data_IF_889569002640
#
_entry.id   IF_889569002640
#
_cell.length_a   1.000
_cell.length_b   1.000
_cell.length_c   1.000
_cell.angle_alpha   90.00
_cell.angle_beta   90.00
_cell.angle_gamma   90.00
#
_symmetry.space_group_name_H-M   'P 1'
#
loop_
_entity.id
_entity.type
_entity.pdbx_description
1 polymer ?
#
# COMPACT_ATOMS: atom_id res chain seq x y z
N UNK A 1 1.62 0.57 -22.23
CA UNK A 1 1.85 1.05 -21.23
C UNK A 1 3.43 1.60 -20.66
N UNK A 2 4.33 0.41 -21.32
CA UNK A 2 5.84 0.58 -21.64
C UNK A 2 6.25 1.93 -22.60
N UNK A 3 5.20 2.21 -23.42
CA UNK A 3 5.21 3.48 -24.28
C UNK A 3 4.93 4.33 -23.63
N UNK A 4 3.62 4.29 -22.57
CA UNK A 4 3.41 5.91 -22.08
C UNK A 4 5.18 6.09 -20.69
N UNK A 5 5.25 5.48 -20.90
CA UNK A 5 6.68 5.56 -19.78
C UNK A 5 7.83 5.20 -20.32
N UNK A 6 7.97 5.93 -21.12
CA UNK A 6 9.36 5.73 -22.25
C UNK A 6 9.74 7.38 -22.33
N UNK A 7 9.62 8.09 -21.56
CA UNK A 7 9.70 9.87 -21.97
C UNK A 7 10.73 10.00 -21.01
N UNK A 8 12.18 9.96 -21.62
CA UNK A 8 13.27 9.97 -20.96
C UNK A 8 14.59 11.18 -20.64
N UNK A 9 13.84 12.04 -21.60
CA UNK A 9 15.20 12.44 -22.38
C UNK A 9 15.42 13.77 -21.76
N UNK A 10 15.19 13.82 -20.59
CA UNK A 10 15.98 15.36 -19.19
C UNK A 10 14.76 16.42 -19.10
N UNK A 11 13.68 15.72 -19.54
CA UNK A 11 11.92 16.54 -19.50
C UNK A 11 12.09 16.74 -17.81
N UNK A 12 13.02 16.25 -17.01
CA UNK A 12 12.62 16.34 -15.54
C UNK A 12 13.08 17.70 -14.75
N UNK A 13 12.77 18.13 -13.76
CA UNK A 13 12.62 19.29 -13.03
C UNK A 13 13.72 18.68 -11.82
N UNK A 14 13.46 17.70 -11.32
CA UNK A 14 14.15 17.51 -10.36
C UNK A 14 14.53 15.83 -10.38
N UNK A 15 15.11 14.97 -9.53
CA UNK A 15 16.01 14.44 -8.98
C UNK A 15 15.69 13.44 -7.50
N UNK A 16 14.77 12.27 -7.27
CA UNK A 16 15.00 12.20 -5.66
C UNK A 16 15.01 11.00 -5.66
N UNK A 17 15.76 10.87 -4.52
CA UNK A 17 16.27 9.38 -4.30
C UNK A 17 15.39 8.41 -3.44
N UNK A 18 15.09 7.67 -3.33
CA UNK A 18 14.11 6.68 -2.75
C UNK A 18 14.21 5.18 -2.57
N UNK A 19 13.22 4.72 -2.49
CA UNK A 19 13.30 2.88 -2.35
C UNK A 19 12.34 2.46 -3.17
N UNK A 20 12.15 1.15 -4.26
CA UNK A 20 11.16 0.88 -4.86
C UNK A 20 10.54 0.59 -3.65
N UNK A 21 8.85 0.74 -3.67
CA UNK A 21 7.96 0.45 -2.57
C UNK A 21 6.70 -0.80 -3.05
N UNK A 22 7.23 -1.61 -4.02
CA UNK A 22 6.93 -2.96 -4.64
C UNK A 22 6.97 -4.17 -3.69
N UNK A 23 8.22 -4.52 -2.98
CA UNK A 23 8.54 -5.62 -2.42
C UNK A 23 10.06 -5.18 -1.54
N UNK A 24 10.19 -6.19 -0.27
CA UNK A 24 10.79 -6.21 0.12
C UNK A 24 12.74 -6.17 0.12
N UNK A 25 13.02 -6.13 -1.40
CA UNK A 25 14.33 -6.54 -1.50
C UNK A 25 14.73 -5.50 -1.50
N UNK A 26 13.88 -3.82 -1.36
CA UNK A 26 14.38 -2.94 -0.94
C UNK A 26 15.28 -2.54 -2.31
N UNK A 27 15.12 -2.10 -3.92
CA UNK A 27 15.72 -1.81 -4.62
C UNK A 27 16.05 -0.20 -4.52
N UNK A 28 16.97 0.32 -4.12
CA UNK A 28 17.33 1.78 -4.51
C UNK A 28 17.19 2.51 -5.73
N UNK A 29 16.37 3.62 -6.29
CA UNK A 29 15.55 3.82 -6.79
C UNK A 29 15.62 5.25 -7.07
N UNK A 30 15.59 6.31 -8.00
CA UNK A 30 15.43 7.46 -8.27
C UNK A 30 14.40 8.20 -8.94
N UNK A 31 13.55 9.16 -8.48
CA UNK A 31 12.51 8.83 -9.25
C UNK A 31 12.87 10.60 -9.90
N UNK A 32 12.63 10.63 -11.44
CA UNK A 32 12.54 11.66 -12.09
C UNK A 32 11.07 12.38 -11.84
N UNK A 33 10.94 13.76 -11.57
CA UNK A 33 10.11 14.13 -11.40
C UNK A 33 10.00 16.11 -12.41
N UNK A 34 8.77 15.96 -12.86
CA UNK A 34 8.29 17.20 -13.83
C UNK A 34 7.53 17.95 -12.73
N UNK A 35 7.54 19.49 -12.55
CA UNK A 35 6.57 19.75 -12.07
C UNK A 35 6.21 19.02 -10.70
N UNK A 36 5.07 18.51 -10.07
CA UNK A 36 4.49 17.30 -9.58
C UNK A 36 4.14 16.03 -10.09
N UNK A 37 4.81 15.83 -11.37
CA UNK A 37 4.41 14.40 -11.94
C UNK A 37 5.51 13.54 -12.11
N UNK A 38 5.65 12.03 -11.22
CA UNK A 38 6.71 10.98 -12.02
C UNK A 38 6.76 11.19 -13.14
N UNK A 39 8.53 11.49 -13.92
CA UNK A 39 7.92 11.24 -15.85
C UNK A 39 8.53 9.89 -15.67
N UNK A 40 9.34 9.49 -14.92
CA UNK A 40 10.34 7.91 -15.21
C UNK A 40 11.03 7.54 -13.58
N UNK A 41 11.30 6.40 -13.72
CA UNK A 41 12.26 5.49 -12.46
C UNK A 41 13.57 5.17 -13.18
N UNK A 42 14.67 5.68 -12.71
CA UNK A 42 16.12 4.65 -12.61
C UNK A 42 16.27 4.22 -11.55
N UNK A 43 16.95 3.18 -11.72
CA UNK A 43 17.95 1.91 -10.08
C UNK A 43 18.66 3.42 -10.02
N UNK A 44 19.11 3.32 -8.70
CA UNK A 44 20.44 3.83 -7.85
C UNK A 44 21.49 2.78 -7.57
N UNK A 45 22.60 2.99 -7.37
CA UNK A 45 23.76 2.02 -6.97
C UNK A 45 23.54 1.49 -5.21
N UNK A 46 22.43 0.83 -5.28
CA UNK A 46 22.36 -0.63 -3.80
C UNK A 46 22.78 -1.15 -3.83
N UNK A 47 23.16 -1.44 -2.51
CA UNK A 47 23.28 -3.25 -2.54
C UNK A 47 22.39 -4.09 -2.94
N UNK A 48 21.27 -3.91 -2.65
CA UNK A 48 20.28 -5.41 -3.51
C UNK A 48 20.35 -5.19 -4.98
N UNK A 49 20.32 -4.48 -5.77
CA UNK A 49 19.49 -4.05 -6.84
C UNK A 49 20.84 -3.58 -7.64
N UNK A 50 22.31 -2.88 -7.72
CA UNK A 50 22.95 -2.56 -8.05
C UNK A 50 22.37 -1.33 -9.61
N UNK A 51 21.67 -0.50 -9.56
CA UNK A 51 21.44 0.04 -10.61
C UNK A 51 20.17 -0.50 -11.17
N UNK A 52 19.66 -1.65 -11.13
CA UNK A 52 18.76 -2.54 -11.62
C UNK A 52 17.79 -2.51 -11.08
N UNK A 53 16.53 -2.56 -11.83
CA UNK A 53 14.94 -2.41 -11.47
C UNK A 53 14.53 -3.49 -12.41
N UNK A 54 13.43 -4.34 -11.85
CA UNK A 54 12.41 -5.25 -12.36
C UNK A 54 11.16 -3.83 -12.89
N UNK A 55 10.23 -5.04 -13.76
CA UNK A 55 9.64 -4.27 -14.44
C UNK A 55 8.22 -3.29 -13.53
N UNK A 56 8.18 -3.58 -12.08
CA UNK A 56 7.45 -3.08 -11.36
C UNK A 56 8.37 -1.08 -11.09
N UNK A 57 9.42 -1.75 -10.50
CA UNK A 57 9.59 -0.56 -10.13
C UNK A 57 10.32 0.46 -11.32
N UNK A 58 10.35 -0.17 -12.22
CA UNK A 58 10.75 0.53 -13.47
C UNK A 58 9.61 1.57 -14.19
N UNK A 59 8.83 0.75 -14.12
CA UNK A 59 7.32 1.01 -15.15
C UNK A 59 5.77 0.94 -14.09
N UNK A 60 6.06 0.87 -12.62
CA UNK A 60 4.80 0.64 -11.66
C UNK A 60 4.23 1.85 -11.20
N UNK A 61 4.97 2.97 -11.66
CA UNK A 61 4.77 4.11 -10.60
C UNK A 61 3.27 5.20 -10.69
N UNK A 62 2.45 4.50 -12.24
CA UNK A 62 1.53 5.35 -12.75
C UNK A 62 0.54 4.98 -11.54
N UNK A 63 0.30 4.39 -10.61
CA UNK A 63 -1.06 4.53 -9.61
C UNK A 63 -0.52 5.60 -8.97
N UNK A 64 0.46 6.38 -8.74
CA UNK A 64 0.53 7.61 -7.68
C UNK A 64 -0.26 8.65 -8.61
N UNK A 65 -0.41 8.96 -10.00
CA UNK A 65 -1.05 10.11 -10.11
C UNK A 65 -2.63 9.70 -10.83
N UNK A 66 -2.67 7.96 -10.95
CA UNK A 66 -4.28 7.97 -11.40
C UNK A 66 -5.19 8.88 -10.53
N UNK A 67 -5.97 8.71 -11.63
CA UNK A 67 -7.58 9.43 -11.29
C UNK A 67 -8.22 8.51 -10.15
N UNK A 68 -8.31 7.43 -9.96
CA UNK A 68 -9.03 6.89 -8.87
C UNK A 68 -7.92 6.33 -7.62
N UNK A 69 -7.03 7.52 -7.33
CA UNK A 69 -6.17 7.07 -6.10
C UNK A 69 -7.38 7.93 -4.93
N UNK A 70 -7.14 7.30 -3.68
CA UNK A 70 -7.66 7.56 -3.00
C UNK A 70 -6.65 8.67 -2.51
N UNK A 71 -6.85 10.31 -2.11
CA UNK A 71 -5.86 10.98 -1.29
C UNK A 71 -6.51 11.48 0.37
N UNK A 72 -7.37 10.94 0.51
CA UNK A 72 -7.71 11.23 1.66
C UNK A 72 -7.97 9.96 2.30
N UNK A 73 -8.34 9.36 3.52
CA UNK A 73 -9.02 8.58 4.28
C UNK A 73 -11.05 8.31 3.70
N UNK A 74 -11.44 7.32 3.82
CA UNK A 74 -12.32 7.26 3.60
C UNK A 74 -12.79 6.43 4.90
N UNK A 75 -14.35 6.89 5.06
CA UNK A 75 -15.42 6.00 6.33
C UNK A 75 -16.34 5.70 5.74
N UNK A 76 -16.95 4.53 5.95
CA UNK A 76 -18.35 4.09 5.05
C UNK A 76 -19.22 4.74 6.06
N UNK A 77 -20.35 5.02 5.49
CA UNK A 77 -21.38 5.50 5.71
C UNK A 77 -22.78 4.87 6.42
N UNK A 78 -23.01 5.15 7.70
CA UNK A 78 -23.75 4.71 8.37
C UNK A 78 -24.93 3.56 7.76
N UNK A 79 -25.40 4.05 7.08
CA UNK A 79 -26.53 3.87 6.02
C UNK A 79 -25.43 3.24 5.25
N UNK A 80 -24.89 2.49 4.59
CA UNK A 80 -24.51 1.79 3.58
C UNK A 80 -24.51 0.70 3.92
N UNK A 81 -24.87 -0.26 2.79
CA UNK A 81 -24.86 -1.74 2.94
C UNK A 81 -23.49 -2.05 3.32
N UNK A 82 -23.58 -3.18 4.13
CA UNK A 82 -22.08 -3.69 3.99
C UNK A 82 -22.63 -5.39 3.33
N UNK A 83 -22.67 -5.25 2.03
CA UNK A 83 -23.18 -6.00 1.35
C UNK A 83 -22.27 -7.04 0.39
N UNK A 84 -21.39 -8.05 0.38
CA UNK A 84 -20.18 -9.00 -0.72
C UNK A 84 -20.36 -8.25 -1.87
N UNK A 85 -21.92 -8.34 -2.72
CA UNK A 85 -22.23 -8.22 -3.56
C UNK A 85 -22.55 -6.55 -4.29
N UNK A 86 -22.23 -6.15 -3.32
CA UNK A 86 -22.52 -4.44 -3.71
C UNK A 86 -21.55 -3.82 -4.46
N UNK A 87 -22.12 -3.50 -6.18
CA UNK A 87 -21.29 -2.78 -7.09
C UNK A 87 -20.91 -1.57 -6.43
N UNK A 88 -19.51 -1.45 -6.15
CA UNK A 88 -18.74 -0.19 -6.21
C UNK A 88 -17.98 0.16 -7.01
N UNK A 89 -18.56 1.46 -7.56
CA UNK A 89 -17.93 2.20 -8.80
C UNK A 89 -16.80 2.43 -7.92
N UNK A 90 -15.53 2.14 -8.71
CA UNK A 90 -14.30 2.39 -8.23
C UNK A 90 -13.82 3.91 -8.62
N UNK A 91 -14.86 4.27 -9.75
CA UNK A 91 -14.17 6.13 -10.30
C UNK A 91 -15.16 6.64 -9.23
N UNK A 92 -16.44 6.29 -8.04
CA UNK A 92 -17.37 6.99 -7.25
C UNK A 92 -17.25 6.21 -6.19
N UNK A 93 -16.39 6.18 -5.01
CA UNK A 93 -16.80 5.40 -3.89
C UNK A 93 -17.41 5.86 -2.72
N UNK A 94 -18.04 7.38 -3.42
CA UNK A 94 -18.52 7.97 -2.38
C UNK A 94 -20.34 7.77 -2.06
N UNK A 95 -20.78 7.10 -2.90
CA UNK A 95 -21.78 6.59 -2.61
C UNK A 95 -21.74 5.70 -1.09
N UNK A 96 -20.57 4.85 -1.12
CA UNK A 96 -20.98 4.19 0.09
C UNK A 96 -20.09 4.56 1.21
N UNK A 97 -19.07 6.06 1.13
CA UNK A 97 -17.76 6.26 1.77
C UNK A 97 -18.13 7.76 1.77
N UNK A 98 -17.42 8.45 2.75
CA UNK A 98 -17.41 9.88 3.28
C UNK A 98 -16.05 9.67 3.21
N UNK A 99 -15.45 11.45 3.04
CA UNK A 99 -14.13 11.48 3.63
C UNK A 99 -14.49 12.02 4.96
N UNK A 100 -12.93 11.81 5.47
CA UNK A 100 -12.39 11.87 6.71
C UNK A 100 -10.99 12.28 6.92
N UNK A 101 -10.95 12.96 8.04
CA UNK A 101 -9.48 12.85 8.33
C UNK A 101 -8.59 12.11 9.22
N UNK A 102 -7.40 12.09 8.49
CA UNK A 102 -6.55 10.58 9.70
C UNK A 102 -7.01 10.34 10.67
N UNK A 103 -7.23 11.61 11.55
CA UNK A 103 -7.55 11.88 13.14
C UNK A 103 -9.21 10.29 13.14
N UNK A 104 -9.89 11.11 12.69
CA UNK A 104 -11.19 10.38 13.01
C UNK A 104 -10.91 8.95 12.18
N UNK A 105 -10.41 8.96 11.34
CA UNK A 105 -10.14 7.25 10.87
C UNK A 105 -9.45 6.55 11.54
N UNK A 106 -8.06 6.99 12.24
CA UNK A 106 -7.70 5.97 13.42
C UNK A 106 -8.26 5.95 14.52
N UNK A 107 -9.06 6.91 14.79
CA UNK A 107 -9.76 6.93 15.96
C UNK A 107 -10.77 6.11 15.68
N UNK A 108 -11.36 5.73 15.18
CA UNK A 108 -12.54 4.80 14.20
C UNK A 108 -11.41 3.56 14.38
N UNK A 109 -11.16 3.00 13.60
CA UNK A 109 -10.28 1.99 13.60
C UNK A 109 -9.74 1.32 14.97
N UNK A 110 -9.25 2.09 15.68
CA UNK A 110 -8.73 2.11 16.68
C UNK A 110 -10.00 1.29 17.93
N UNK A 111 -11.07 2.32 18.11
CA UNK A 111 -11.63 1.83 19.05
C UNK A 111 -12.37 0.55 18.33
N UNK A 112 -13.06 0.61 17.31
CA UNK A 112 -12.91 -0.77 16.72
C UNK A 112 -12.15 -1.86 17.34
N UNK A 113 -11.32 -2.31 16.49
CA UNK A 113 -10.54 -3.14 17.48
C UNK A 113 -10.18 -3.25 19.16
N UNK A 114 -10.14 -2.30 19.80
CA UNK A 114 -10.27 -2.54 21.16
C UNK A 114 -11.61 -2.80 21.21
N UNK A 115 -12.75 -2.56 20.97
CA UNK A 115 -14.31 -2.96 21.67
C UNK A 115 -13.92 -4.71 21.38
N UNK A 116 -14.18 -5.19 19.73
CA UNK A 116 -13.80 -6.33 19.46
C UNK A 116 -13.13 -7.42 20.51
N UNK A 117 -11.24 -6.71 20.64
CA UNK A 117 -10.71 -7.21 21.79
C UNK A 117 -11.24 -7.11 23.32
N UNK A 118 -12.14 -6.25 23.61
CA UNK A 118 -12.65 -6.53 24.65
C UNK A 118 -13.76 -7.40 25.05
N UNK A 119 -14.26 -7.28 23.87
CA UNK A 119 -15.82 -8.35 23.75
C UNK A 119 -15.14 -10.04 23.64
N UNK A 120 -14.46 -10.05 22.63
CA UNK A 120 -14.22 -11.65 21.97
C UNK A 120 -12.80 -12.04 22.53
N UNK A 121 -12.30 -11.03 22.95
CA UNK A 121 -10.58 -11.55 23.25
C UNK A 121 -9.92 -11.36 22.05
N UNK A 122 -8.19 -11.40 22.75
CA UNK A 122 -7.30 -11.20 21.47
C UNK A 122 -7.29 -11.59 20.00
N UNK A 123 -7.19 -13.12 19.94
CA UNK A 123 -8.16 -14.28 19.16
C UNK A 123 -8.80 -14.35 18.41
N UNK A 124 -9.61 -13.00 18.01
CA UNK A 124 -10.97 -12.61 17.49
C UNK A 124 -10.20 -11.55 16.30
N UNK A 125 -9.20 -11.22 16.37
CA UNK A 125 -8.16 -9.91 15.57
C UNK A 125 -7.08 -10.83 14.92
N UNK A 126 -6.55 -10.62 13.59
CA UNK A 126 -5.78 -11.31 13.10
C UNK A 126 -5.20 -10.11 12.00
N UNK A 127 -4.35 -10.48 11.03
CA UNK A 127 -3.66 -9.68 10.50
C UNK A 127 -2.84 -10.12 9.83
N UNK A 128 -2.89 -9.33 8.28
CA UNK A 128 -2.16 -10.50 6.76
C UNK A 128 -1.25 -9.33 6.46
N UNK A 129 -0.41 -9.75 5.95
CA UNK A 129 0.56 -9.07 5.53
C UNK A 129 0.56 -9.51 3.88
N UNK A 130 1.60 -8.36 3.46
CA UNK A 130 1.78 -8.42 1.91
C UNK A 130 3.08 -8.67 1.02
N UNK A 131 3.53 -9.07 0.14
CA UNK A 131 4.66 -9.11 -0.75
C UNK A 131 4.94 -7.90 -1.24
N UNK A 132 4.25 -6.87 -1.18
CA UNK A 132 3.91 -5.60 -1.96
C UNK A 132 4.24 -5.12 -0.95
N UNK A 133 5.03 -5.03 -0.17
CA UNK A 133 5.23 -3.65 1.23
C UNK A 133 6.99 -4.25 1.03
N UNK A 134 7.51 -2.47 1.82
CA UNK A 134 8.76 -2.91 2.29
C UNK A 134 8.87 -4.14 3.35
N UNK A 135 10.70 -4.39 3.95
CA UNK A 135 10.80 -4.94 4.89
C UNK A 135 10.38 -3.92 6.30
N UNK A 136 10.20 -2.97 6.64
CA UNK A 136 9.40 -2.04 7.35
C UNK A 136 7.74 -2.25 7.44
N UNK A 137 7.29 -2.41 6.58
CA UNK A 137 6.05 -2.86 6.36
C UNK A 137 5.68 -3.58 7.23
N UNK A 138 6.15 -5.12 6.63
CA UNK A 138 6.18 -5.98 7.34
C UNK A 138 6.13 -6.26 8.61
N UNK A 139 7.43 -5.16 8.94
CA UNK A 139 7.49 -5.52 10.53
C UNK A 139 6.78 -4.61 11.22
N UNK A 140 6.13 -4.00 11.12
CA UNK A 140 5.01 -2.82 11.35
C UNK A 140 4.01 -3.73 11.53
N UNK A 141 3.37 -4.19 10.49
CA UNK A 141 2.01 -5.08 10.62
C UNK A 141 2.33 -6.47 11.98
N UNK A 142 3.17 -7.09 12.01
CA UNK A 142 3.73 -7.92 12.86
C UNK A 142 3.39 -7.69 14.14
N UNK A 143 3.89 -6.52 14.26
CA UNK A 143 4.50 -5.62 15.76
C UNK A 143 2.97 -5.13 16.04
N UNK A 144 2.31 -4.51 15.29
CA UNK A 144 0.97 -4.16 15.29
C UNK A 144 -0.50 -5.38 15.70
N UNK A 145 -0.05 -6.88 15.09
CA UNK A 145 -0.47 -8.41 15.93
C UNK A 145 -0.01 -8.46 16.90
N UNK A 146 1.33 -8.74 17.19
CA UNK A 146 1.53 -9.34 18.38
C UNK A 146 1.89 -8.29 19.45
N UNK A 147 1.98 -7.19 19.62
CA UNK A 147 1.90 -6.12 20.64
C UNK A 147 1.15 -5.51 21.09
N UNK A 148 0.34 -4.88 19.77
CA UNK A 148 -1.32 -4.11 19.56
C UNK A 148 -2.27 -5.47 20.10
N UNK A 149 -2.59 -5.97 19.26
CA UNK A 149 -3.53 -7.19 19.51
C UNK A 149 -3.68 -8.73 20.31
N UNK A 150 -1.92 -8.40 20.82
CA UNK A 150 -1.24 -9.66 21.41
C UNK A 150 -2.35 -10.91 20.99
N UNK A 151 -1.99 -11.10 19.87
CA UNK A 151 -2.58 -12.36 18.83
C UNK A 151 -1.20 -12.88 18.41
N UNK A 152 -0.96 -14.26 17.63
CA UNK A 152 -0.18 -14.79 16.99
C UNK A 152 -1.18 -14.83 15.30
N UNK A 153 -1.68 -14.47 15.15
CA UNK A 153 -3.36 -14.36 14.26
C UNK A 153 -2.36 -13.63 13.13
N UNK A 154 -1.04 -13.99 12.69
CA UNK A 154 -0.78 -13.21 11.39
C UNK A 154 -0.40 -14.09 10.44
N UNK A 155 -0.44 -13.58 9.05
CA UNK A 155 -0.24 -14.34 8.15
C UNK A 155 0.51 -13.30 6.77
N UNK A 156 0.88 -13.91 5.74
CA UNK A 156 1.48 -13.20 4.44
C UNK A 156 0.22 -13.65 3.22
N UNK A 157 0.32 -12.92 2.15
CA UNK A 157 0.14 -13.39 1.00
C UNK A 157 0.88 -14.33 0.31
N UNK A 158 2.38 -15.02 0.62
CA UNK A 158 3.20 -15.95 0.76
C UNK A 158 2.49 -17.48 0.83
N UNK A 159 1.54 -17.75 2.07
CA UNK A 159 1.06 -18.57 2.13
C UNK A 159 -0.14 -19.30 0.77
N UNK A 160 -0.54 -18.01 0.23
CA UNK A 160 -1.13 -18.44 -0.93
C UNK A 160 -0.34 -18.44 -2.55
N UNK A 161 0.43 -17.70 -2.33
CA UNK A 161 1.32 -17.34 -3.76
C UNK A 161 2.28 -18.25 -4.11
N UNK A 162 2.88 -18.98 -2.83
CA UNK A 162 4.28 -19.46 -2.78
C UNK A 162 3.76 -21.09 -2.20
N UNK A 163 3.40 -21.47 -1.67
CA UNK A 163 2.95 -22.52 -0.84
C UNK A 163 2.81 -23.71 -1.67
N UNK A 164 2.76 -23.23 -3.03
CA UNK A 164 2.26 -24.62 -4.08
C UNK A 164 3.63 -25.31 -4.57
N UNK A 165 4.50 -23.85 -4.15
CA UNK A 165 5.77 -24.03 -5.22
C UNK A 165 7.37 -24.19 -4.14
N UNK A 166 6.57 -24.52 -2.72
CA UNK A 166 7.81 -24.55 -1.64
C UNK A 166 7.63 -26.25 -1.09
#
# INVERSE_FOLDING_TARGET
RVDDNQVYNGDADSAVASLCPFCGVGCQTTFHVKGDKIQYVDGRDGPANENRLCVKGRFGFDYVHHAHRLTVPLIRKDDAPKDAYAKLDPANPFTHFREASWEEALDLATNGFKTIKQRDGSSALAGFGSAKGSNEEAYMVQKLVRQGFKTNNVDHCTRLCHASSV
#
